data_IF_778138719722
#
_entry.id   IF_778138719722
#
_cell.length_a   1.000
_cell.length_b   1.000
_cell.length_c   1.000
_cell.angle_alpha   90.00
_cell.angle_beta   90.00
_cell.angle_gamma   90.00
#
_symmetry.space_group_name_H-M   'P 1'
#
loop_
_entity.id
_entity.type
_entity.pdbx_description
1 polymer ?
#
# COMPACT_ATOMS: atom_id res chain seq x y z
N UNK A 1 21.97 62.18 6.98
CA UNK A 1 23.06 61.71 6.98
C UNK A 1 22.67 60.43 5.81
N UNK A 2 23.35 60.55 4.40
CA UNK A 2 23.55 59.26 3.68
C UNK A 2 23.66 57.88 4.63
N UNK A 3 22.85 57.30 4.16
CA UNK A 3 23.22 55.53 4.52
C UNK A 3 23.59 55.34 3.18
N UNK A 4 25.24 54.64 3.03
CA UNK A 4 26.25 54.60 2.05
C UNK A 4 25.71 53.35 1.86
N UNK A 5 24.31 52.97 0.46
CA UNK A 5 24.58 51.80 0.30
C UNK A 5 25.33 51.10 -0.87
N UNK A 6 26.10 50.25 0.14
CA UNK A 6 26.96 49.06 -0.26
C UNK A 6 26.77 48.80 -2.02
N UNK A 7 27.10 48.23 -3.01
CA UNK A 7 27.18 47.37 -4.31
C UNK A 7 26.25 46.04 -3.43
N UNK A 8 25.22 45.48 -3.88
CA UNK A 8 24.78 44.35 -3.77
C UNK A 8 25.55 43.30 -3.34
N UNK A 9 25.09 42.53 -2.50
CA UNK A 9 25.95 41.53 -1.87
C UNK A 9 27.56 41.90 -1.37
N UNK A 10 27.81 43.53 -1.03
CA UNK A 10 29.40 43.83 -0.89
C UNK A 10 28.82 44.73 0.50
N UNK A 11 29.96 44.32 1.44
CA UNK A 11 30.36 45.71 2.92
C UNK A 11 31.97 45.40 2.63
N UNK A 12 32.34 46.76 3.14
CA UNK A 12 33.52 47.14 3.77
C UNK A 12 34.39 46.74 5.24
N UNK A 13 35.05 46.99 4.94
CA UNK A 13 36.18 46.34 6.25
C UNK A 13 37.58 46.69 6.22
N UNK A 14 37.76 46.96 7.00
CA UNK A 14 39.21 47.85 6.90
C UNK A 14 39.77 48.50 5.65
N UNK A 15 38.57 49.34 4.90
CA UNK A 15 38.62 50.40 3.68
C UNK A 15 38.30 49.78 2.21
N UNK A 16 38.74 48.04 2.71
CA UNK A 16 38.48 47.32 1.40
C UNK A 16 37.44 46.79 1.01
N UNK A 17 36.34 46.35 0.26
CA UNK A 17 35.12 45.65 -0.44
C UNK A 17 35.47 44.49 0.11
N UNK A 18 34.14 44.05 0.74
CA UNK A 18 34.33 42.37 0.35
C UNK A 18 32.45 41.88 -0.06
N UNK A 19 32.90 40.82 -0.48
CA UNK A 19 30.82 40.14 -1.23
C UNK A 19 30.78 39.18 0.07
N UNK A 20 29.27 38.93 0.39
CA UNK A 20 28.84 38.45 0.93
C UNK A 20 27.74 38.09 0.06
N UNK A 21 27.45 36.95 -0.05
CA UNK A 21 26.02 35.71 -0.20
C UNK A 21 25.58 35.21 0.73
N UNK A 22 24.50 34.73 0.83
CA UNK A 22 23.74 33.20 1.16
C UNK A 22 24.13 32.26 0.73
N UNK A 23 24.28 30.94 0.86
CA UNK A 23 23.78 30.08 0.35
C UNK A 23 22.49 29.27 0.33
N UNK A 24 22.03 29.30 -0.40
CA UNK A 24 20.65 28.63 -0.88
C UNK A 24 20.60 27.41 0.20
N UNK A 25 18.86 27.44 0.68
CA UNK A 25 18.89 26.04 1.66
C UNK A 25 19.18 24.76 0.90
N UNK A 26 18.66 24.95 -0.08
CA UNK A 26 18.68 23.57 -0.67
C UNK A 26 20.56 23.15 -1.08
N UNK A 27 21.18 24.29 -1.09
CA UNK A 27 22.32 23.47 -1.37
C UNK A 27 23.49 23.79 -0.44
N UNK A 28 22.68 23.98 1.49
CA UNK A 28 23.25 24.19 2.36
C UNK A 28 24.77 22.87 2.26
N UNK A 29 24.12 21.36 2.37
CA UNK A 29 25.13 20.26 2.26
C UNK A 29 26.00 20.28 1.41
N UNK A 30 26.18 20.78 0.48
CA UNK A 30 27.66 21.36 -0.45
C UNK A 30 28.66 22.23 0.39
N UNK A 31 28.07 23.03 1.27
CA UNK A 31 29.00 24.12 2.01
C UNK A 31 29.67 24.27 3.28
N UNK A 32 30.33 23.99 3.94
CA UNK A 32 30.53 23.76 5.00
C UNK A 32 30.52 25.09 5.93
N UNK A 33 29.96 26.19 5.26
CA UNK A 33 29.56 27.71 5.92
C UNK A 33 28.47 28.27 4.97
N UNK A 34 26.98 28.78 5.73
CA UNK A 34 26.02 29.08 5.47
C UNK A 34 25.70 30.32 4.59
N UNK A 35 27.38 31.38 4.72
CA UNK A 35 27.78 32.55 4.03
C UNK A 35 29.07 32.28 3.24
N UNK A 36 29.16 32.60 1.80
CA UNK A 36 30.33 32.70 1.13
C UNK A 36 30.51 34.08 1.23
N UNK A 37 32.13 34.45 2.33
CA UNK A 37 32.34 35.20 1.74
C UNK A 37 33.87 35.90 1.53
N UNK A 38 34.29 36.58 0.97
CA UNK A 38 35.37 36.51 -0.01
C UNK A 38 36.47 38.46 -0.30
N UNK A 39 36.88 38.50 0.15
CA UNK A 39 37.59 40.01 -0.04
C UNK A 39 37.57 40.44 -1.91
N UNK A 40 37.23 41.37 -2.26
CA UNK A 40 37.10 42.06 -3.97
C UNK A 40 38.67 42.72 -3.84
N UNK A 41 39.39 42.52 -3.04
CA UNK A 41 41.10 43.33 -3.54
C UNK A 41 40.49 44.44 -3.67
N UNK A 42 39.57 45.66 -3.36
CA UNK A 42 39.43 46.75 -3.84
C UNK A 42 39.14 47.71 -3.09
N UNK A 43 39.86 48.78 -2.93
CA UNK A 43 38.58 50.41 -2.41
C UNK A 43 37.98 51.00 -3.45
N UNK A 44 37.98 50.74 -4.70
CA UNK A 44 36.89 51.51 -5.38
C UNK A 44 35.62 50.72 -5.60
N UNK A 45 35.00 51.43 -5.54
CA UNK A 45 33.17 51.00 -5.58
C UNK A 45 32.87 50.63 -6.82
N UNK A 46 32.92 51.05 -8.00
CA UNK A 46 33.20 50.67 -9.57
C UNK A 46 33.43 49.27 -9.65
N UNK A 47 35.09 49.08 -9.34
CA UNK A 47 35.48 47.82 -9.31
C UNK A 47 34.58 46.36 -8.39
N UNK A 48 34.53 47.10 -6.71
CA UNK A 48 33.49 46.47 -6.04
C UNK A 48 32.04 45.74 -6.89
N UNK A 49 31.20 46.72 -7.54
CA UNK A 49 30.49 46.50 -7.92
C UNK A 49 30.70 45.44 -9.40
N UNK A 50 31.06 45.74 -10.12
CA UNK A 50 31.69 44.73 -11.00
C UNK A 50 32.16 43.56 -10.48
N UNK A 51 33.14 43.11 -9.79
CA UNK A 51 33.75 41.75 -9.19
C UNK A 51 32.71 41.34 -8.37
N UNK A 52 31.33 41.69 -7.70
CA UNK A 52 30.48 41.24 -7.09
C UNK A 52 29.29 40.86 -7.91
N UNK A 53 29.42 41.67 -8.79
CA UNK A 53 28.13 40.86 -10.15
C UNK A 53 28.96 40.08 -10.74
N UNK A 54 30.15 39.43 -10.91
CA UNK A 54 30.79 38.55 -11.92
C UNK A 54 30.71 37.18 -11.01
N UNK A 55 31.20 37.14 -9.19
CA UNK A 55 31.11 36.52 -8.47
C UNK A 55 29.58 35.76 -8.15
N UNK A 56 28.84 37.08 -8.38
CA UNK A 56 27.60 36.27 -7.86
C UNK A 56 27.02 35.50 -9.17
N UNK A 57 26.86 36.17 -10.59
CA UNK A 57 26.87 34.92 -11.99
C UNK A 57 27.87 33.42 -11.82
N UNK A 58 28.58 33.36 -11.31
CA UNK A 58 29.29 32.47 -11.60
C UNK A 58 28.56 31.51 -10.11
N UNK A 59 28.45 31.92 -9.12
CA UNK A 59 27.94 31.21 -8.07
C UNK A 59 26.53 30.70 -8.53
N UNK A 60 25.23 31.29 -9.32
CA UNK A 60 24.64 30.96 -10.08
C UNK A 60 24.36 30.22 -11.03
N UNK A 61 25.66 30.15 -12.24
CA UNK A 61 25.92 29.15 -12.70
C UNK A 61 26.20 27.37 -12.43
N UNK A 62 27.25 27.60 -11.15
CA UNK A 62 27.82 26.18 -10.56
C UNK A 62 26.53 25.99 -9.53
N UNK A 63 25.49 26.83 -8.80
CA UNK A 63 24.81 26.16 -8.36
C UNK A 63 23.75 25.60 -9.06
N UNK A 64 23.28 26.02 -10.56
CA UNK A 64 22.73 25.64 -11.35
C UNK A 64 22.83 24.23 -11.69
N UNK A 65 24.64 23.86 -12.28
CA UNK A 65 25.12 22.70 -12.38
C UNK A 65 25.02 22.15 -10.80
N UNK A 66 24.68 22.07 -9.72
CA UNK A 66 24.64 21.45 -8.47
C UNK A 66 23.29 20.62 -8.85
N UNK A 67 22.30 21.68 -9.14
CA UNK A 67 20.52 21.62 -9.04
C UNK A 67 20.58 20.58 -10.12
N UNK A 68 21.09 20.66 -11.64
CA UNK A 68 20.73 19.31 -12.61
C UNK A 68 21.52 18.01 -11.99
N UNK A 69 23.16 18.02 -11.26
CA UNK A 69 23.41 16.86 -10.69
C UNK A 69 22.37 15.82 -10.15
N UNK A 70 21.53 16.93 -8.85
CA UNK A 70 20.66 16.22 -8.40
C UNK A 70 18.69 16.21 -8.77
N UNK A 71 18.92 16.54 -9.88
CA UNK A 71 17.62 16.66 -10.60
C UNK A 71 17.09 15.02 -11.00
N UNK A 72 15.78 14.40 -11.17
CA UNK A 72 15.23 13.33 -11.69
C UNK A 72 15.53 13.74 -13.39
N UNK A 73 16.24 12.88 -13.96
CA UNK A 73 15.85 12.88 -15.42
C UNK A 73 15.21 13.61 -15.86
N UNK A 74 15.35 14.72 -16.63
CA UNK A 74 13.88 15.17 -16.93
C UNK A 74 13.47 15.15 -18.64
N UNK A 75 11.96 15.10 -17.83
CA UNK A 75 11.18 13.97 -19.04
C UNK A 75 11.55 13.21 -18.90
N UNK A 76 11.81 11.68 -17.96
CA UNK A 76 12.19 10.27 -17.75
C UNK A 76 11.31 9.57 -18.82
N UNK A 77 10.04 10.25 -18.48
CA UNK A 77 9.03 9.25 -19.31
C UNK A 77 8.80 9.48 -20.66
N UNK A 78 9.80 10.61 -21.15
CA UNK A 78 10.17 10.59 -22.90
C UNK A 78 11.37 10.00 -23.19
N UNK A 79 12.33 9.52 -22.72
CA UNK A 79 13.51 8.50 -22.70
C UNK A 79 13.11 7.54 -23.74
N UNK A 80 13.25 7.48 -24.81
CA UNK A 80 13.65 5.96 -25.06
C UNK A 80 14.39 5.17 -24.18
N UNK A 81 14.00 4.34 -23.48
CA UNK A 81 15.03 3.47 -22.95
C UNK A 81 15.78 2.76 -24.25
N UNK A 82 16.95 2.58 -24.53
CA UNK A 82 17.01 1.06 -25.74
C UNK A 82 16.93 0.19 -25.02
N UNK A 83 15.63 -0.38 -25.48
CA UNK A 83 15.51 -1.35 -25.49
C UNK A 83 16.75 -2.14 -26.32
N UNK A 84 17.58 -2.82 -25.64
CA UNK A 84 18.51 -3.59 -25.75
C UNK A 84 17.20 -4.70 -25.91
N UNK A 85 16.77 -5.15 -27.68
CA UNK A 85 15.70 -6.13 -27.59
C UNK A 85 16.06 -6.92 -26.88
N UNK A 86 15.26 -6.96 -25.74
CA UNK A 86 14.88 -8.34 -24.76
C UNK A 86 14.39 -9.40 -26.13
N UNK A 87 15.59 -9.72 -26.97
CA UNK A 87 14.87 -10.31 -28.72
C UNK A 87 14.07 -11.88 -28.25
N UNK A 88 13.70 -12.44 -26.85
CA UNK A 88 13.44 -13.27 -26.49
C UNK A 88 11.62 -12.84 -27.17
N UNK A 89 11.28 -13.87 -27.66
CA UNK A 89 9.88 -13.95 -28.16
C UNK A 89 9.01 -14.56 -27.23
N UNK A 90 9.12 -14.68 -25.69
CA UNK A 90 8.72 -15.11 -24.95
C UNK A 90 7.13 -13.92 -24.25
N UNK A 91 6.39 -14.65 -23.67
CA UNK A 91 5.22 -13.76 -23.43
C UNK A 91 5.89 -12.85 -21.76
N UNK A 92 5.52 -11.42 -22.15
CA UNK A 92 5.71 -10.47 -21.12
C UNK A 92 5.08 -11.02 -20.01
N UNK A 93 5.30 -10.41 -18.36
CA UNK A 93 4.57 -10.83 -17.46
C UNK A 93 3.06 -10.27 -17.22
N UNK A 94 2.85 -9.36 -18.26
CA UNK A 94 0.97 -8.36 -18.59
C UNK A 94 0.63 -9.94 -19.64
N UNK A 95 0.93 -10.47 -20.46
CA UNK A 95 0.51 -11.73 -21.10
C UNK A 95 0.52 -12.94 -20.35
N UNK A 96 1.43 -13.05 -19.23
CA UNK A 96 1.40 -14.23 -17.90
C UNK A 96 0.32 -13.59 -17.28
N UNK A 97 0.06 -12.49 -17.21
CA UNK A 97 -1.13 -12.70 -16.38
C UNK A 97 -2.59 -12.55 -16.78
N UNK A 98 -2.60 -12.21 -17.88
CA UNK A 98 -3.99 -12.26 -19.12
C UNK A 98 -4.48 -13.44 -19.39
N UNK A 99 -3.16 -14.30 -19.72
CA UNK A 99 -3.33 -15.99 -19.63
C UNK A 99 -4.14 -16.43 -18.28
N UNK A 100 -3.52 -15.95 -17.33
CA UNK A 100 -3.59 -16.71 -15.84
C UNK A 100 -5.00 -16.36 -15.61
N UNK A 101 -5.46 -14.99 -15.25
CA UNK A 101 -6.83 -14.69 -15.51
C UNK A 101 -7.95 -15.06 -16.00
N UNK A 102 -7.44 -15.62 -17.59
CA UNK A 102 -8.62 -16.32 -18.64
C UNK A 102 -8.57 -17.83 -17.96
N UNK A 103 -7.55 -18.45 -17.43
CA UNK A 103 -7.80 -19.78 -17.38
C UNK A 103 -8.12 -20.10 -15.61
N UNK A 104 -7.37 -19.44 -14.38
CA UNK A 104 -7.74 -19.45 -13.46
C UNK A 104 -8.84 -18.86 -12.65
N UNK A 105 -9.51 -17.74 -13.33
CA UNK A 105 -10.39 -16.56 -13.05
C UNK A 105 -11.58 -16.95 -13.14
N UNK A 106 -12.12 -18.08 -14.04
CA UNK A 106 -13.48 -18.37 -14.41
C UNK A 106 -14.49 -18.76 -13.17
N UNK A 107 -13.96 -19.15 -12.26
CA UNK A 107 -14.51 -19.40 -10.86
C UNK A 107 -14.13 -18.94 -9.65
N UNK A 108 -13.42 -17.54 -9.95
CA UNK A 108 -13.13 -16.63 -8.90
C UNK A 108 -13.40 -15.54 -9.19
N UNK A 109 -13.48 -14.91 -7.45
CA UNK A 109 -14.44 -13.64 -7.19
C UNK A 109 -13.41 -12.35 -7.55
N UNK A 110 -14.01 -11.44 -7.49
CA UNK A 110 -13.86 -9.82 -8.54
C UNK A 110 -12.63 -9.24 -7.85
N UNK A 111 -12.24 -9.65 -6.48
CA UNK A 111 -10.63 -9.63 -5.58
C UNK A 111 -9.61 -10.37 -5.95
N UNK A 112 -9.76 -11.45 -6.46
CA UNK A 112 -8.75 -12.01 -7.26
C UNK A 112 -8.29 -11.53 -8.22
N UNK A 113 -9.50 -11.24 -9.38
CA UNK A 113 -8.62 -10.28 -10.69
C UNK A 113 -7.96 -9.03 -10.33
N UNK A 114 -8.36 -8.25 -8.98
CA UNK A 114 -8.09 -7.19 -8.35
C UNK A 114 -6.85 -7.30 -8.33
N UNK A 115 -6.60 -8.36 -7.04
CA UNK A 115 -4.97 -8.77 -7.05
C UNK A 115 -4.02 -8.97 -7.35
N UNK A 116 -4.57 -10.08 -8.17
CA UNK A 116 -3.74 -10.01 -9.59
C UNK A 116 -2.90 -9.03 -10.26
N UNK A 117 -3.98 -8.04 -10.80
CA UNK A 117 -3.77 -6.67 -11.37
C UNK A 117 -2.38 -5.94 -10.99
N UNK A 118 -2.74 -5.96 -9.40
CA UNK A 118 -2.58 -5.08 -8.45
C UNK A 118 -0.56 -5.40 -8.17
N UNK A 119 -0.73 -6.23 -7.83
CA UNK A 119 0.65 -7.26 -8.00
C UNK A 119 1.58 -6.93 -9.10
N UNK A 120 0.78 -7.17 -10.06
CA UNK A 120 2.06 -7.28 -11.56
C UNK A 120 2.02 -5.86 -11.78
N UNK A 121 1.16 -4.68 -11.62
CA UNK A 121 1.42 -3.52 -12.05
C UNK A 121 2.82 -2.75 -10.82
N UNK A 122 2.56 -3.80 -9.62
CA UNK A 122 4.04 -3.22 -8.78
C UNK A 122 4.99 -3.82 -9.07
N UNK A 123 5.09 -5.04 -10.26
CA UNK A 123 6.31 -5.61 -11.27
C UNK A 123 6.87 -4.55 -12.40
N UNK A 124 5.38 -4.20 -13.13
CA UNK A 124 5.50 -3.23 -14.20
C UNK A 124 6.04 -1.70 -13.88
N UNK A 125 5.86 -1.36 -12.60
CA UNK A 125 6.09 -0.03 -11.93
C UNK A 125 7.62 -0.02 -11.96
N UNK A 126 8.32 -1.11 -11.51
CA UNK A 126 9.36 -1.43 -10.86
C UNK A 126 10.20 -1.63 -11.51
N UNK A 127 9.99 -2.63 -12.56
CA UNK A 127 10.95 -3.26 -13.80
C UNK A 127 10.93 -3.17 -14.73
N UNK A 128 9.69 -2.61 -14.96
CA UNK A 128 8.91 -2.36 -16.41
C UNK A 128 8.02 -3.72 -16.88
N UNK A 129 7.27 -3.65 -18.23
CA UNK A 129 6.81 -4.86 -18.74
C UNK A 129 7.58 -5.55 -19.50
N UNK A 130 7.93 -7.07 -19.21
CA UNK A 130 9.61 -7.06 -20.04
C UNK A 130 8.83 -9.02 -20.41
N UNK A 131 9.43 -9.41 -21.15
CA UNK A 131 9.66 -10.92 -21.41
C UNK A 131 9.50 -11.58 -20.17
N UNK A 132 9.18 -13.05 -19.86
CA UNK A 132 9.44 -13.71 -18.21
C UNK A 132 11.14 -14.60 -18.36
N UNK A 133 11.96 -14.21 -19.46
CA UNK A 133 13.09 -15.02 -19.35
C UNK A 133 14.46 -13.73 -18.94
N UNK A 134 13.25 -12.14 -19.45
CA UNK A 134 14.43 -11.25 -18.99
C UNK A 134 14.19 -10.48 -18.14
N UNK A 135 13.32 -11.33 -16.93
CA UNK A 135 14.01 -11.07 -15.75
C UNK A 135 14.89 -12.00 -14.57
N UNK A 136 15.85 -11.45 -14.01
CA UNK A 136 17.45 -11.93 -12.99
C UNK A 136 16.85 -12.00 -11.92
N UNK A 137 17.20 -13.27 -11.07
CA UNK A 137 17.35 -12.82 -9.57
C UNK A 137 17.90 -11.79 -8.96
N UNK A 138 18.77 -10.92 -9.90
CA UNK A 138 18.55 -9.26 -9.14
C UNK A 138 17.95 -8.92 -9.02
N UNK A 139 16.78 -8.95 -10.22
CA UNK A 139 15.74 -7.95 -10.48
C UNK A 139 14.49 -8.02 -9.54
N UNK A 140 14.43 -9.57 -9.45
CA UNK A 140 13.33 -9.63 -8.27
C UNK A 140 13.61 -9.41 -6.63
N UNK A 141 15.23 -9.33 -6.29
CA UNK A 141 15.80 -8.61 -5.39
C UNK A 141 15.49 -7.20 -5.00
N UNK A 142 15.85 -6.47 -5.87
CA UNK A 142 15.30 -5.09 -6.46
C UNK A 142 14.03 -4.72 -6.35
N UNK A 143 12.80 -5.37 -6.93
CA UNK A 143 11.84 -5.28 -6.46
C UNK A 143 11.25 -5.70 -5.13
N UNK A 144 11.61 -6.26 -4.35
CA UNK A 144 11.74 -6.69 -3.09
C UNK A 144 11.77 -5.31 -1.89
N UNK A 145 13.17 -5.07 -2.51
CA UNK A 145 13.30 -4.19 -1.67
C UNK A 145 12.67 -2.63 -1.89
N UNK A 146 11.69 -2.62 -3.72
CA UNK A 146 11.60 -1.41 -3.64
C UNK A 146 9.96 -1.56 -3.05
N UNK A 147 9.45 -2.81 -2.71
CA UNK A 147 8.10 -2.85 -2.03
C UNK A 147 8.82 -2.59 -0.51
N UNK A 148 9.45 -2.66 -0.17
CA UNK A 148 10.05 -2.64 1.28
C UNK A 148 9.72 -0.95 1.52
N UNK A 149 10.83 -0.44 0.75
CA UNK A 149 10.61 1.49 0.95
C UNK A 149 9.69 2.22 0.51
N UNK A 150 8.18 1.51 -0.40
CA UNK A 150 6.96 1.52 -0.40
C UNK A 150 6.52 1.43 0.60
N UNK A 151 7.22 0.75 2.03
CA UNK A 151 6.26 0.50 3.02
C UNK A 151 4.97 -0.48 3.23
N UNK A 152 5.72 -1.61 2.72
CA UNK A 152 4.72 -2.85 2.90
C UNK A 152 5.47 -3.62 3.94
N UNK A 153 4.61 -3.85 5.09
CA UNK A 153 5.46 -5.01 5.93
C UNK A 153 5.87 -6.58 5.56
N UNK A 154 6.85 -6.92 6.26
CA UNK A 154 7.18 -8.40 5.45
C UNK A 154 5.77 -9.30 4.61
N UNK A 155 5.23 -9.42 6.04
CA UNK A 155 3.94 -10.37 5.35
C UNK A 155 3.35 -9.80 4.08
N UNK A 156 2.94 -9.11 4.16
CA UNK A 156 2.44 -8.45 2.82
C UNK A 156 3.36 -8.55 1.18
N UNK A 157 4.52 -7.99 1.73
CA UNK A 157 5.83 -8.12 0.27
C UNK A 157 5.70 -9.83 0.25
N UNK A 158 5.64 -10.71 1.11
CA UNK A 158 5.56 -12.33 0.55
C UNK A 158 4.19 -12.76 0.23
N UNK A 159 3.09 -12.10 0.15
CA UNK A 159 1.99 -12.43 -0.49
C UNK A 159 2.24 -11.97 -1.82
N UNK A 160 2.74 -11.08 -2.16
CA UNK A 160 2.91 -9.78 -3.49
C UNK A 160 3.86 -10.98 -4.42
N UNK A 161 5.08 -11.57 -3.62
CA UNK A 161 5.84 -12.42 -4.37
C UNK A 161 4.77 -13.73 -4.88
N UNK A 162 4.24 -14.30 -3.38
CA UNK A 162 3.41 -15.59 -3.96
C UNK A 162 2.86 -15.37 -5.11
N UNK A 163 1.95 -14.48 -5.07
CA UNK A 163 1.47 -14.19 -6.18
C UNK A 163 1.79 -13.88 -7.45
N UNK A 164 2.41 -13.61 -7.73
CA UNK A 164 3.90 -13.33 -9.14
C UNK A 164 4.26 -14.70 -9.17
N UNK A 165 4.89 -15.31 -8.45
CA UNK A 165 5.66 -16.73 -8.60
C UNK A 165 4.24 -17.63 -9.53
N UNK A 166 3.33 -17.37 -8.75
CA UNK A 166 1.77 -18.52 -9.10
C UNK A 166 1.89 -17.99 -10.59
N UNK A 167 1.39 -16.88 -10.62
CA UNK A 167 1.34 -15.98 -12.40
C UNK A 167 2.18 -16.50 -13.57
N UNK A 168 3.48 -16.72 -13.09
CA UNK A 168 4.54 -16.83 -14.28
C UNK A 168 5.07 -18.85 -13.80
N UNK A 169 5.03 -19.26 -12.76
CA UNK A 169 4.80 -20.71 -13.28
C UNK A 169 3.50 -21.25 -13.86
N UNK A 170 2.12 -20.51 -13.66
CA UNK A 170 1.29 -20.81 -14.18
C UNK A 170 1.42 -20.80 -15.80
N UNK A 171 2.00 -19.83 -16.27
CA UNK A 171 1.94 -19.35 -17.76
C UNK A 171 3.02 -20.29 -18.28
N UNK A 172 4.70 -20.75 -17.97
CA UNK A 172 5.68 -21.27 -18.07
C UNK A 172 5.07 -22.90 -18.69
N UNK A 173 4.40 -23.34 -17.32
CA UNK A 173 3.38 -24.57 -17.41
C UNK A 173 2.40 -24.85 -18.65
N UNK A 174 1.65 -23.78 -18.48
CA UNK A 174 0.78 -23.64 -19.78
C UNK A 174 0.86 -23.57 -21.22
N UNK A 175 2.37 -22.76 -21.58
CA UNK A 175 2.83 -22.59 -22.98
C UNK A 175 3.94 -23.43 -23.28
N UNK A 176 4.32 -24.45 -22.11
CA UNK A 176 5.59 -25.05 -22.29
C UNK A 176 6.89 -24.15 -22.25
N UNK A 177 7.05 -23.40 -21.91
CA UNK A 177 8.29 -22.47 -21.67
C UNK A 177 9.53 -23.15 -21.17
N UNK A 178 10.65 -22.73 -22.31
CA UNK A 178 12.02 -23.71 -21.40
C UNK A 178 12.66 -22.40 -20.44
N UNK A 179 12.03 -21.69 -19.89
CA UNK A 179 12.44 -20.60 -18.99
C UNK A 179 12.33 -21.00 -17.59
N UNK A 180 13.48 -19.69 -16.92
CA UNK A 180 13.23 -20.19 -15.41
C UNK A 180 12.38 -18.97 -14.80
N UNK A 181 11.58 -18.98 -13.46
CA UNK A 181 10.92 -18.41 -13.36
C UNK A 181 12.11 -17.33 -11.84
N UNK A 182 12.28 -15.55 -12.41
CA UNK A 182 13.53 -15.19 -11.72
C UNK A 182 12.86 -14.66 -10.11
N UNK A 183 11.82 -14.56 -10.00
CA UNK A 183 11.38 -14.59 -8.85
C UNK A 183 11.09 -15.07 -7.55
N UNK A 184 11.33 -17.07 -8.08
CA UNK A 184 11.03 -18.11 -7.46
C UNK A 184 11.94 -18.10 -6.09
N UNK A 185 13.52 -17.83 -6.56
CA UNK A 185 14.55 -17.84 -5.18
C UNK A 185 14.98 -16.64 -4.28
N UNK A 186 14.16 -15.75 -4.65
CA UNK A 186 14.56 -14.35 -3.77
C UNK A 186 14.12 -14.78 -2.56
N UNK A 187 15.13 -14.34 -1.30
CA UNK A 187 15.40 -14.20 -0.05
C UNK A 187 14.09 -13.26 0.69
N UNK A 188 12.98 -13.52 1.24
CA UNK A 188 12.04 -12.99 1.52
C UNK A 188 12.44 -13.23 3.47
N UNK A 189 12.53 -12.07 3.93
CA UNK A 189 12.19 -11.69 5.90
C UNK A 189 11.25 -12.25 6.20
N UNK A 190 10.93 -13.16 6.91
CA UNK A 190 9.56 -13.06 7.74
C UNK A 190 10.21 -12.62 9.29
N UNK A 191 8.89 -11.18 9.28
CA UNK A 191 8.69 -11.19 10.22
C UNK A 191 7.84 -12.08 11.60
N UNK A 192 8.37 -11.82 13.23
CA UNK A 192 7.43 -12.55 13.92
C UNK A 192 6.40 -11.51 13.77
N UNK A 193 5.01 -11.53 13.39
CA UNK A 193 4.10 -10.93 13.30
C UNK A 193 3.98 -10.56 14.87
N UNK A 194 3.04 -9.64 15.10
CA UNK A 194 2.79 -9.04 16.62
C UNK A 194 1.48 -10.32 16.61
N UNK A 195 2.13 -11.11 17.46
CA UNK A 195 0.89 -12.30 18.20
C UNK A 195 -0.82 -11.55 18.26
N UNK A 196 -1.44 -11.66 17.73
CA UNK A 196 -2.99 -11.23 17.80
C UNK A 196 -3.58 -12.24 19.22
N UNK A 197 -3.45 -11.25 20.32
CA UNK A 197 -4.37 -11.92 21.97
C UNK A 197 -5.48 -11.69 21.50
N UNK A 198 -6.29 -12.86 22.60
CA UNK A 198 -7.82 -12.07 22.84
C UNK A 198 -8.36 -11.35 23.51
N UNK A 199 -9.49 -11.29 23.78
CA UNK A 199 -9.98 -9.95 24.21
C UNK A 199 -9.98 -10.37 25.46
N UNK A 200 -9.33 -10.15 26.68
CA UNK A 200 -9.45 -10.40 28.12
C UNK A 200 -11.01 -10.16 28.55
N UNK A 201 -11.80 -10.83 29.25
CA UNK A 201 -13.10 -11.15 29.65
C UNK A 201 -13.43 -10.40 30.58
N UNK A 202 -12.86 -9.91 31.17
CA UNK A 202 -13.13 -8.01 31.96
C UNK A 202 -13.47 -7.34 30.43
N UNK A 203 -12.99 -6.91 29.50
CA UNK A 203 -13.08 -6.24 28.46
C UNK A 203 -13.91 -6.53 27.80
N UNK A 204 -14.15 -8.07 26.96
CA UNK A 204 -15.58 -8.03 26.50
C UNK A 204 -16.76 -8.25 27.39
N UNK A 205 -16.71 -8.30 28.70
CA UNK A 205 -18.45 -8.12 29.38
C UNK A 205 -18.24 -6.72 29.33
N UNK A 206 -17.29 -5.43 29.60
CA UNK A 206 -17.72 -4.39 29.46
C UNK A 206 -18.07 -3.77 27.69
N UNK A 207 -17.83 -4.54 26.73
CA UNK A 207 -18.01 -4.47 25.46
C UNK A 207 -19.94 -4.76 25.47
N UNK A 208 -20.03 -6.20 25.52
CA UNK A 208 -21.11 -6.87 25.95
C UNK A 208 -22.55 -5.43 26.26
N UNK A 209 -22.28 -5.02 27.60
CA UNK A 209 -22.75 -4.32 28.44
C UNK A 209 -23.11 -2.91 27.58
N UNK A 210 -22.21 -2.69 26.63
CA UNK A 210 -22.47 -1.52 25.98
C UNK A 210 -22.86 -1.71 24.69
N UNK A 211 -23.19 -3.06 24.26
CA UNK A 211 -23.96 -3.65 23.33
C UNK A 211 -25.54 -3.32 23.81
N UNK A 212 -25.59 -4.23 24.95
CA UNK A 212 -26.93 -4.00 25.28
C UNK A 212 -27.16 -2.37 25.68
N UNK A 213 -26.67 -1.48 26.16
CA UNK A 213 -26.60 -0.40 26.53
C UNK A 213 -27.38 0.56 25.06
N UNK A 214 -26.46 0.33 23.95
CA UNK A 214 -26.77 1.13 22.91
C UNK A 214 -27.69 0.21 21.68
N UNK A 215 -27.79 -0.91 21.76
CA UNK A 215 -29.15 -1.69 21.82
C UNK A 215 -29.69 -1.65 20.29
N UNK A 216 -28.72 -1.14 19.18
CA UNK A 216 -28.76 -0.60 17.63
C UNK A 216 -28.70 -2.49 16.72
N UNK A 217 -28.37 -1.96 15.63
CA UNK A 217 -28.50 -3.20 14.53
C UNK A 217 -26.79 -3.85 14.52
N UNK A 218 -25.81 -2.71 14.18
CA UNK A 218 -24.49 -2.91 15.22
C UNK A 218 -23.76 -3.52 16.11
N UNK A 219 -24.59 -3.34 17.37
CA UNK A 219 -24.53 -3.38 18.55
C UNK A 219 -24.78 -5.21 18.79
N UNK A 220 -26.02 -5.20 17.88
CA UNK A 220 -26.21 -6.54 18.21
C UNK A 220 -25.74 -7.77 17.15
N UNK A 221 -25.26 -7.04 15.92
CA UNK A 221 -24.12 -7.71 14.88
C UNK A 221 -22.68 -8.16 15.93
N UNK A 222 -22.20 -6.80 16.60
CA UNK A 222 -21.32 -7.51 17.43
C UNK A 222 -21.46 -8.43 18.73
N UNK A 223 -22.88 -7.95 19.51
CA UNK A 223 -23.18 -9.32 20.64
C UNK A 223 -23.01 -10.43 20.16
N UNK A 224 -23.83 -10.71 18.87
CA UNK A 224 -23.90 -12.04 18.03
C UNK A 224 -22.63 -12.69 17.82
N UNK A 225 -22.12 -12.42 17.37
CA UNK A 225 -20.69 -12.71 17.27
C UNK A 225 -19.42 -13.10 18.38
N UNK A 226 -19.76 -12.31 19.62
CA UNK A 226 -19.14 -12.42 20.87
C UNK A 226 -19.27 -13.79 21.27
N UNK A 227 -20.45 -14.20 21.56
CA UNK A 227 -20.28 -15.72 21.77
C UNK A 227 -20.15 -16.90 20.89
N UNK A 228 -20.83 -16.46 19.77
CA UNK A 228 -20.95 -17.58 18.75
C UNK A 228 -19.66 -17.85 18.27
N UNK A 229 -18.43 -17.01 18.05
CA UNK A 229 -17.33 -17.39 17.27
C UNK A 229 -17.74 -17.34 15.60
N UNK A 230 -18.24 -16.80 15.15
CA UNK A 230 -18.80 -16.84 13.92
C UNK A 230 -17.93 -15.92 13.35
N UNK A 231 -17.76 -16.16 11.98
CA UNK A 231 -16.65 -15.07 11.52
C UNK A 231 -17.86 -13.89 11.10
N UNK A 232 -17.49 -12.71 10.77
CA UNK A 232 -18.32 -10.92 10.91
C UNK A 232 -18.92 -11.95 9.27
N UNK A 233 -18.34 -11.95 8.09
CA UNK A 233 -19.17 -12.62 7.26
C UNK A 233 -20.34 -13.90 7.16
N UNK A 234 -20.07 -14.35 8.33
CA UNK A 234 -20.92 -15.44 8.24
C UNK A 234 -22.33 -14.65 9.14
N UNK A 235 -21.90 -13.53 9.93
CA UNK A 235 -22.78 -13.25 10.48
C UNK A 235 -23.92 -12.06 10.05
N UNK A 236 -23.01 -11.48 9.00
CA UNK A 236 -23.86 -10.17 8.13
C UNK A 236 -24.31 -10.77 7.14
N UNK A 237 -24.49 -12.30 6.51
CA UNK A 237 -25.25 -12.72 5.78
C UNK A 237 -26.06 -13.31 6.15
N UNK A 238 -26.61 -13.19 7.74
CA UNK A 238 -27.91 -14.57 8.24
C UNK A 238 -29.07 -13.74 8.02
N UNK A 239 -30.61 -14.88 7.46
CA UNK A 239 -31.50 -14.98 7.28
C UNK A 239 -32.48 -14.83 8.70
N UNK A 240 -33.30 -14.01 8.73
CA UNK A 240 -34.25 -14.10 10.23
C UNK A 240 -34.61 -15.58 10.36
N UNK A 241 -34.66 -16.30 9.40
CA UNK A 241 -35.01 -17.65 9.37
C UNK A 241 -33.91 -18.64 9.53
N UNK A 242 -32.41 -18.36 10.05
CA UNK A 242 -31.33 -19.31 10.60
C UNK A 242 -31.25 -19.05 11.80
N UNK A 243 -32.14 -18.39 12.64
CA UNK A 243 -32.17 -17.88 13.66
C UNK A 243 -33.40 -18.35 14.73
N UNK A 244 -33.27 -19.93 15.26
CA UNK A 244 -33.99 -21.16 15.80
C UNK A 244 -34.20 -20.39 17.65
N UNK A 245 -35.25 -19.65 17.58
CA UNK A 245 -35.17 -19.40 18.72
C UNK A 245 -36.60 -20.14 19.86
N UNK A 246 -37.17 -20.75 19.24
CA UNK A 246 -37.99 -22.19 20.28
C UNK A 246 -37.70 -22.73 20.20
N UNK A 247 -36.59 -23.59 20.01
CA UNK A 247 -35.65 -24.57 20.38
C UNK A 247 -35.52 -25.07 21.54
N UNK A 248 -35.43 -26.24 22.37
CA UNK A 248 -34.88 -26.53 23.76
C UNK A 248 -33.77 -25.66 24.02
N UNK A 249 -32.44 -25.78 22.88
CA UNK A 249 -31.61 -25.06 22.63
C UNK A 249 -31.40 -24.47 21.92
N UNK A 250 -31.40 -22.84 21.84
CA UNK A 250 -31.91 -21.73 20.80
C UNK A 250 -30.76 -21.79 20.33
N UNK A 251 -30.88 -21.77 19.22
CA UNK A 251 -29.45 -21.99 17.79
C UNK A 251 -29.56 -20.92 16.66
N UNK A 252 -28.48 -20.82 16.24
CA UNK A 252 -28.17 -20.58 14.68
C UNK A 252 -27.53 -21.74 13.77
N UNK A 253 -28.77 -21.84 12.89
CA UNK A 253 -28.62 -23.04 11.94
C UNK A 253 -27.90 -22.29 10.22
N UNK A 254 -26.63 -22.07 10.51
CA UNK A 254 -25.40 -21.43 9.64
C UNK A 254 -25.23 -22.55 8.45
N UNK A 255 -26.14 -22.51 7.52
CA UNK A 255 -25.81 -23.15 6.25
C UNK A 255 -25.49 -22.08 4.78
N UNK A 256 -25.03 -23.07 3.47
CA UNK A 256 -24.64 -22.07 2.66
C UNK A 256 -26.23 -21.81 1.53
N UNK A 257 -25.73 -20.19 1.76
CA UNK A 257 -27.23 -19.40 0.52
C UNK A 257 -26.49 -18.97 -0.41
N UNK A 258 -27.37 -18.92 -1.64
CA UNK A 258 -26.72 -18.23 -2.55
C UNK A 258 -26.27 -16.60 -2.13
N UNK A 259 -26.66 -15.64 -1.31
CA UNK A 259 -25.61 -14.81 -1.09
C UNK A 259 -24.60 -14.87 -0.08
N UNK A 260 -24.35 -16.13 0.75
CA UNK A 260 -23.70 -15.87 1.44
C UNK A 260 -22.94 -17.72 1.56
N UNK A 261 -22.47 -17.25 0.63
CA UNK A 261 -20.86 -18.58 0.22
C UNK A 261 -20.41 -18.86 1.84
N UNK A 262 -20.43 -20.34 2.14
CA UNK A 262 -19.40 -20.88 3.26
C UNK A 262 -17.78 -20.87 2.82
N UNK A 263 -17.25 -20.64 3.65
CA UNK A 263 -15.50 -20.58 3.03
C UNK A 263 -15.05 -22.36 2.65
N UNK A 264 -15.72 -23.46 3.22
CA UNK A 264 -15.11 -24.98 3.44
C UNK A 264 -16.74 -24.95 3.37
N UNK A 265 -17.11 -26.65 3.64
CA UNK A 265 -18.60 -27.45 3.72
C UNK A 265 -18.22 -27.57 5.09
N UNK A 266 -17.23 -27.69 5.58
CA UNK A 266 -17.29 -27.36 7.17
C UNK A 266 -17.48 -26.40 7.89
N UNK A 267 -17.90 -25.16 7.19
CA UNK A 267 -18.36 -23.88 8.26
C UNK A 267 -19.97 -24.10 8.35
N UNK A 268 -20.94 -25.11 7.57
CA UNK A 268 -22.12 -25.61 7.95
C UNK A 268 -22.22 -26.23 9.02
N UNK A 269 -22.89 -25.46 10.69
CA UNK A 269 -23.10 -26.10 11.01
C UNK A 269 -24.12 -25.16 12.04
N UNK A 270 -24.99 -26.14 13.25
CA UNK A 270 -25.31 -25.54 14.23
C UNK A 270 -24.65 -24.77 15.22
N UNK A 271 -24.62 -23.73 15.49
CA UNK A 271 -24.54 -22.73 16.70
C UNK A 271 -25.20 -22.38 17.75
N UNK A 272 -25.20 -22.85 19.12
CA UNK A 272 -25.53 -22.69 20.31
C UNK A 272 -25.50 -21.20 20.37
N UNK A 273 -27.21 -20.80 20.76
CA UNK A 273 -27.07 -18.67 21.15
C UNK A 273 -27.05 -19.32 22.60
N UNK A 274 -26.21 -18.18 22.82
CA UNK A 274 -25.88 -18.31 24.48
C UNK A 274 -25.65 -17.09 25.35
N UNK A 275 -25.79 -16.48 26.55
CA UNK A 275 -25.15 -14.70 26.82
C UNK A 275 -25.85 -14.12 25.45
N UNK A 276 -24.69 -12.88 25.83
CA UNK A 276 -25.11 -11.73 24.98
C UNK A 276 -25.19 -11.91 23.17
N UNK A 277 -24.85 -13.27 22.76
CA UNK A 277 -25.70 -13.73 21.60
C UNK A 277 -26.92 -13.90 22.07
N UNK A 278 -27.62 -14.63 22.46
CA UNK A 278 -28.87 -14.99 22.29
C UNK A 278 -29.63 -13.93 22.63
N UNK A 279 -29.49 -13.10 23.70
CA UNK A 279 -30.04 -11.37 23.74
C UNK A 279 -29.71 -10.95 22.33
N UNK A 280 -28.56 -10.60 21.33
CA UNK A 280 -28.77 -9.78 20.30
C UNK A 280 -29.83 -11.07 19.12
N UNK A 281 -29.41 -12.41 19.46
CA UNK A 281 -30.68 -12.99 18.20
C UNK A 281 -32.07 -12.79 18.48
N UNK A 282 -32.46 -12.26 19.83
CA UNK A 282 -33.79 -12.05 20.13
C UNK A 282 -34.15 -10.42 19.81
N UNK A 283 -33.11 -9.31 19.94
CA UNK A 283 -33.01 -8.02 19.23
C UNK A 283 -33.71 -7.89 17.57
N UNK A 284 -32.71 -8.91 17.07
CA UNK A 284 -32.86 -9.00 15.61
C UNK A 284 -34.29 -9.27 15.15
N UNK A 285 -34.67 -10.42 15.72
CA UNK A 285 -35.91 -10.74 15.15
C UNK A 285 -37.33 -10.43 15.84
N UNK A 286 -36.87 -9.59 16.82
CA UNK A 286 -38.13 -8.74 17.49
C UNK A 286 -38.40 -7.17 16.57
N UNK A 287 -37.31 -6.89 16.17
CA UNK A 287 -37.04 -5.44 15.26
C UNK A 287 -36.74 -5.37 13.93
N UNK A 288 -36.80 -6.84 13.15
CA UNK A 288 -35.81 -6.52 11.94
C UNK A 288 -37.61 -7.14 11.02
N UNK A 289 -37.77 -6.02 10.01
CA UNK A 289 -38.70 -6.35 9.07
C UNK A 289 -38.62 -6.86 7.67
N UNK A 290 -37.26 -7.01 7.66
CA UNK A 290 -36.04 -7.84 6.16
C UNK A 290 -36.60 -9.32 6.59
N UNK A 291 -36.27 -9.71 5.67
CA UNK A 291 -35.78 -11.35 5.38
C UNK A 291 -34.13 -11.55 6.06
N UNK A 292 -33.49 -10.59 5.84
CA UNK A 292 -31.73 -10.56 6.72
C UNK A 292 -31.80 -9.65 7.86
N UNK A 293 -30.86 -10.49 8.55
CA UNK A 293 -30.90 -9.93 9.80
C UNK A 293 -30.06 -8.37 9.66
N UNK A 294 -29.14 -8.64 8.83
CA UNK A 294 -28.58 -6.74 8.53
C UNK A 294 -28.37 -6.40 7.33
N UNK A 295 -29.70 -5.77 7.17
CA UNK A 295 -29.70 -5.58 5.49
C UNK A 295 -29.24 -4.36 5.25
N UNK A 296 -28.58 -3.75 6.36
CA UNK A 296 -27.47 -2.41 5.99
C UNK A 296 -26.60 -3.27 4.97
N UNK A 297 -26.20 -4.31 5.29
CA UNK A 297 -24.81 -4.67 4.90
C UNK A 297 -25.07 -6.25 4.03
N UNK A 298 -26.39 -6.91 4.10
CA UNK A 298 -26.63 -7.72 2.98
C UNK A 298 -27.55 -7.64 2.40
N UNK A 299 -28.39 -8.06 1.09
CA UNK A 299 -29.07 -7.84 0.18
C UNK A 299 -29.08 -8.92 -1.28
N UNK A 300 -30.13 -9.17 -1.46
CA UNK A 300 -30.20 -10.53 -2.52
C UNK A 300 -29.04 -10.69 -3.45
N UNK A 301 -28.09 -9.75 -3.68
CA UNK A 301 -27.33 -9.45 -4.63
C UNK A 301 -25.77 -9.40 -4.10
N UNK A 302 -25.81 -8.71 -3.01
CA UNK A 302 -24.31 -8.60 -2.50
C UNK A 302 -24.40 -8.78 -1.01
N UNK A 303 -23.66 -8.91 -0.01
CA UNK A 303 -22.95 -9.22 0.91
C UNK A 303 -21.86 -8.67 1.49
N UNK A 304 -21.79 -7.32 1.84
CA UNK A 304 -20.78 -6.24 2.29
C UNK A 304 -19.80 -7.05 3.40
N UNK A 305 -18.90 -7.68 3.55
CA UNK A 305 -18.50 -8.55 4.25
C UNK A 305 -16.98 -8.47 4.91
N UNK A 306 -16.25 -7.66 3.90
CA UNK A 306 -15.06 -6.93 3.83
C UNK A 306 -15.19 -5.57 4.55
#
# INVERSE_FOLDING_TARGET
>A
MKTLKHPSYTYRKGGVYYFSKVVPQDLAGFYAKPRIVRSLRTKSLSHAKTASRSLSARLEDYWLGLRLQRADVPAAHLLVVPREQLDSKLPTIEDALELYLSVKGQSKEKLFFSHAKRNVSYVVSCLGSRPLDCYSSADAATFRQWLSDKGLGSTSVIRVFSVIKAIINFCIKEQGLDCKNAFSGVYLPSENNKKRYPVKGSKLKTLQRECVSLDDDIRWLVALISDSGMRLSEAVGLLVDDIVLGADQPHINLTKLPHRRLKTDASERIIPLVGCSLWAAKRIKENTSSRFCFPRYCSEANCNSN
#
